data_IF_776390081926
#
_entry.id   IF_776390081926
#
_cell.length_a   1.000
_cell.length_b   1.000
_cell.length_c   1.000
_cell.angle_alpha   90.00
_cell.angle_beta   90.00
_cell.angle_gamma   90.00
#
_symmetry.space_group_name_H-M   'P 1'
#
loop_
_entity.id
_entity.type
_entity.pdbx_description
1 polymer ?
#
# COMPACT_ATOMS: atom_id res chain seq x y z
N UNK A 1 30.48 -58.29 43.44
CA UNK A 1 29.26 -57.99 42.10
C UNK A 1 28.15 -58.84 42.14
N UNK A 2 26.96 -57.98 43.11
CA UNK A 2 26.05 -59.15 43.82
C UNK A 2 24.83 -59.60 42.25
N UNK A 3 24.20 -60.45 42.01
CA UNK A 3 23.45 -61.01 41.18
C UNK A 3 22.12 -60.58 42.28
N UNK A 4 20.65 -60.93 41.67
CA UNK A 4 19.26 -60.68 42.16
C UNK A 4 18.85 -59.61 42.50
N UNK A 5 17.37 -59.53 42.16
CA UNK A 5 16.34 -60.70 42.20
C UNK A 5 14.56 -60.01 40.91
N UNK A 6 14.39 -60.65 40.96
CA UNK A 6 13.06 -60.64 40.01
C UNK A 6 12.30 -60.69 41.77
N UNK A 7 11.09 -59.88 40.97
CA UNK A 7 9.79 -59.93 42.45
C UNK A 7 8.69 -59.55 41.22
N UNK A 8 7.78 -59.90 41.56
CA UNK A 8 6.16 -60.27 40.59
C UNK A 8 5.47 -59.53 41.80
N UNK A 9 4.01 -59.36 41.62
CA UNK A 9 2.87 -59.20 42.96
C UNK A 9 2.36 -57.88 42.91
N UNK A 10 1.20 -57.29 43.35
CA UNK A 10 -0.10 -57.77 43.01
C UNK A 10 -1.28 -56.33 42.57
N UNK A 11 -1.28 -56.34 41.43
CA UNK A 11 -3.25 -55.61 41.14
C UNK A 11 -3.51 -55.80 42.34
N UNK A 12 -4.10 -54.39 42.83
CA UNK A 12 -5.03 -53.61 43.39
C UNK A 12 -6.70 -52.79 42.92
N UNK A 13 -7.31 -53.66 42.15
CA UNK A 13 -8.41 -53.20 41.83
C UNK A 13 -9.50 -52.79 42.80
N UNK A 14 -9.30 -50.98 43.22
CA UNK A 14 -10.11 -50.81 43.79
C UNK A 14 -11.42 -50.56 43.18
N UNK A 15 -12.50 -51.03 43.58
CA UNK A 15 -13.96 -50.82 43.57
C UNK A 15 -14.13 -49.36 43.46
N UNK A 16 -14.04 -48.05 42.90
CA UNK A 16 -14.47 -47.23 43.02
C UNK A 16 -15.68 -46.98 42.27
N UNK A 17 -16.63 -46.30 42.75
CA UNK A 17 -18.64 -46.09 42.75
C UNK A 17 -18.05 -45.27 40.91
N UNK A 18 -18.23 -45.70 39.72
CA UNK A 18 -18.49 -44.93 38.87
C UNK A 18 -19.73 -43.98 39.19
N UNK A 19 -20.24 -42.78 39.75
CA UNK A 19 -20.96 -41.85 39.33
C UNK A 19 -20.95 -41.81 37.77
N UNK A 20 -21.74 -42.51 37.49
CA UNK A 20 -21.75 -41.84 35.53
C UNK A 20 -22.58 -40.35 35.99
N UNK A 21 -21.85 -39.02 35.84
CA UNK A 21 -21.78 -37.98 35.10
C UNK A 21 -22.09 -38.38 33.76
N UNK A 22 -23.25 -38.08 33.35
CA UNK A 22 -23.74 -38.02 31.56
C UNK A 22 -22.56 -37.67 30.71
N UNK A 23 -21.69 -38.60 30.08
CA UNK A 23 -21.05 -37.95 28.81
C UNK A 23 -21.48 -36.92 28.31
N UNK A 24 -21.57 -35.76 28.35
CA UNK A 24 -21.58 -34.76 27.14
C UNK A 24 -20.67 -34.83 26.39
N UNK A 25 -20.83 -35.62 24.86
CA UNK A 25 -19.94 -35.65 24.65
C UNK A 25 -18.90 -34.23 24.12
N UNK A 26 -17.94 -34.64 24.36
CA UNK A 26 -17.03 -33.32 24.57
C UNK A 26 -17.45 -32.31 23.16
N UNK A 27 -17.77 -31.44 23.02
CA UNK A 27 -18.31 -30.45 22.17
C UNK A 27 -17.14 -30.55 21.11
N UNK A 28 -16.91 -30.63 19.80
CA UNK A 28 -15.77 -30.62 18.92
C UNK A 28 -15.39 -29.63 19.00
N UNK A 29 -14.29 -29.10 19.64
CA UNK A 29 -14.06 -27.49 19.57
C UNK A 29 -12.82 -27.32 18.58
N UNK A 30 -14.09 -26.93 17.33
CA UNK A 30 -13.08 -26.32 16.30
C UNK A 30 -13.19 -24.68 15.56
N UNK A 31 -13.02 -24.30 14.62
CA UNK A 31 -13.21 -22.88 14.42
C UNK A 31 -14.92 -22.84 13.76
N UNK A 32 -15.70 -22.11 14.40
CA UNK A 32 -17.04 -21.73 13.97
C UNK A 32 -18.10 -22.47 14.81
N UNK A 33 -17.45 -23.40 15.74
CA UNK A 33 -18.45 -24.59 16.83
C UNK A 33 -18.65 -23.15 18.03
N UNK A 34 -20.05 -23.09 18.06
CA UNK A 34 -20.60 -22.61 19.21
C UNK A 34 -20.28 -22.88 20.43
N UNK A 35 -20.15 -21.42 21.02
CA UNK A 35 -19.24 -21.60 22.70
C UNK A 35 -20.15 -21.03 23.42
N UNK A 36 -20.41 -21.09 24.66
CA UNK A 36 -20.92 -20.07 25.28
C UNK A 36 -20.79 -18.96 26.39
N UNK A 37 -19.27 -19.23 26.70
CA UNK A 37 -18.87 -18.34 27.60
C UNK A 37 -17.76 -17.47 26.73
N UNK A 38 -17.75 -15.91 26.66
CA UNK A 38 -17.04 -15.07 26.08
C UNK A 38 -15.50 -15.03 26.83
N UNK A 39 -14.56 -15.06 25.67
CA UNK A 39 -13.21 -15.59 26.35
C UNK A 39 -12.69 -16.01 26.99
N UNK A 40 -13.43 -17.59 26.99
CA UNK A 40 -13.06 -18.90 27.71
C UNK A 40 -12.08 -19.25 26.56
N UNK A 41 -10.89 -20.33 26.65
CA UNK A 41 -10.12 -20.31 26.22
C UNK A 41 -9.73 -21.77 26.79
N UNK A 42 -9.22 -22.49 25.72
CA UNK A 42 -8.78 -23.99 25.45
C UNK A 42 -7.59 -24.50 24.17
N UNK A 43 -6.93 -25.77 24.79
CA UNK A 43 -6.37 -26.25 23.89
C UNK A 43 -6.51 -27.56 23.17
N UNK A 44 -6.68 -27.49 22.20
CA UNK A 44 -6.59 -29.28 21.29
C UNK A 44 -6.37 -29.37 20.52
N UNK A 45 -5.66 -30.33 20.67
CA UNK A 45 -4.21 -31.18 19.87
C UNK A 45 -3.26 -29.98 19.21
N UNK A 46 -3.24 -29.92 20.44
CA UNK A 46 -1.68 -28.58 20.49
C UNK A 46 -2.24 -27.05 19.84
N UNK A 47 -3.34 -26.52 19.38
CA UNK A 47 -4.03 -25.72 18.90
C UNK A 47 -4.46 -24.74 20.04
N UNK A 48 -4.20 -23.62 20.33
CA UNK A 48 -5.03 -22.83 21.12
C UNK A 48 -6.17 -22.26 20.13
N UNK A 49 -7.35 -22.13 21.26
CA UNK A 49 -8.60 -21.75 20.85
C UNK A 49 -9.51 -20.55 21.89
N UNK A 50 -10.10 -19.32 21.08
CA UNK A 50 -10.72 -18.77 22.46
C UNK A 50 -11.95 -18.80 21.95
N UNK A 51 -13.29 -18.53 22.66
CA UNK A 51 -14.69 -18.11 22.57
C UNK A 51 -14.60 -17.00 22.35
N UNK A 52 -14.97 -16.22 21.11
CA UNK A 52 -15.41 -15.10 20.78
C UNK A 52 -16.15 -14.54 19.29
N UNK A 53 -16.99 -13.95 19.20
CA UNK A 53 -17.22 -13.45 17.95
C UNK A 53 -16.22 -13.52 16.68
N UNK A 54 -16.99 -13.82 15.62
CA UNK A 54 -15.80 -14.41 14.49
C UNK A 54 -15.39 -12.75 13.93
N UNK A 55 -14.51 -11.97 14.28
CA UNK A 55 -14.31 -10.81 12.70
C UNK A 55 -14.68 -10.57 11.65
N UNK A 56 -14.90 -11.84 11.16
CA UNK A 56 -14.99 -11.62 9.38
C UNK A 56 -16.41 -12.15 9.40
N UNK A 57 -17.15 -11.94 10.37
CA UNK A 57 -18.50 -12.14 10.01
C UNK A 57 -19.29 -10.57 10.87
N UNK A 58 -20.58 -10.86 10.04
CA UNK A 58 -21.35 -9.73 11.47
C UNK A 58 -22.05 -10.31 12.24
N UNK A 59 -22.40 -11.79 12.61
CA UNK A 59 -22.93 -12.66 13.63
C UNK A 59 -22.46 -12.01 14.72
N UNK A 60 -22.98 -12.18 16.02
CA UNK A 60 -22.81 -12.00 16.84
C UNK A 60 -22.84 -13.27 18.29
N UNK A 61 -23.20 -14.32 17.72
CA UNK A 61 -22.80 -15.57 17.61
C UNK A 61 -21.04 -15.53 18.03
N UNK A 62 -21.03 -16.39 19.27
CA UNK A 62 -19.89 -16.80 19.99
C UNK A 62 -19.69 -18.21 19.72
N UNK A 63 -18.24 -18.14 19.29
CA UNK A 63 -18.08 -19.13 18.20
C UNK A 63 -16.02 -19.73 18.80
N UNK A 64 -15.93 -21.10 19.09
CA UNK A 64 -15.00 -21.44 19.19
C UNK A 64 -13.68 -20.84 17.78
N UNK A 65 -12.65 -19.79 17.92
CA UNK A 65 -11.92 -19.34 17.03
C UNK A 65 -10.22 -19.82 17.42
N UNK A 66 -9.43 -20.62 16.77
CA UNK A 66 -7.87 -21.01 16.67
C UNK A 66 -7.63 -19.40 16.97
N UNK A 67 -6.51 -19.13 17.73
CA UNK A 67 -5.76 -17.57 17.61
C UNK A 67 -5.28 -17.42 16.70
N UNK A 68 -4.67 -18.09 15.13
CA UNK A 68 -4.61 -17.95 14.15
C UNK A 68 -5.62 -17.28 13.25
N UNK A 69 -6.84 -18.01 13.53
CA UNK A 69 -8.38 -17.21 12.86
C UNK A 69 -8.11 -15.89 13.72
N UNK A 70 -7.98 -15.91 14.77
CA UNK A 70 -8.35 -14.22 15.42
C UNK A 70 -7.37 -13.48 14.88
N UNK A 71 -5.97 -14.14 14.73
CA UNK A 71 -4.77 -12.73 14.28
C UNK A 71 -5.65 -12.58 12.88
N UNK A 72 -5.48 -13.32 11.90
CA UNK A 72 -5.60 -13.04 10.48
C UNK A 72 -6.91 -12.38 10.52
N UNK A 73 -7.97 -12.80 11.16
CA UNK A 73 -8.82 -12.12 10.73
C UNK A 73 -8.95 -10.46 11.00
N UNK A 74 -8.10 -10.22 12.09
CA UNK A 74 -7.91 -8.99 12.66
C UNK A 74 -6.76 -7.83 11.74
N UNK A 75 -5.40 -9.18 11.31
CA UNK A 75 -5.11 -8.39 9.96
C UNK A 75 -5.49 -7.70 8.92
N UNK A 76 -6.68 -8.41 8.35
CA UNK A 76 -7.66 -8.39 7.04
C UNK A 76 -8.31 -7.24 7.43
N UNK A 77 -8.67 -6.74 8.62
CA UNK A 77 -9.75 -5.38 9.20
C UNK A 77 -8.74 -4.31 9.00
N UNK A 78 -7.47 -4.67 9.41
CA UNK A 78 -6.46 -3.64 9.38
C UNK A 78 -6.11 -3.13 7.86
N UNK A 79 -5.76 -4.01 7.41
CA UNK A 79 -5.34 -3.88 5.49
C UNK A 79 -7.07 -3.27 5.50
N UNK A 80 -8.41 -3.74 5.52
CA UNK A 80 -8.98 -3.15 5.14
C UNK A 80 -9.47 -1.48 5.17
N UNK A 81 -9.18 -1.22 6.60
CA UNK A 81 -9.31 0.23 6.87
C UNK A 81 -7.93 1.21 6.51
N UNK A 82 -6.89 0.37 6.26
CA UNK A 82 -5.37 0.59 5.79
C UNK A 82 -5.83 1.28 4.41
N UNK A 83 -6.40 0.29 3.89
CA UNK A 83 -6.22 0.36 2.22
C UNK A 83 -7.71 1.29 1.67
N UNK A 84 -8.41 1.25 2.78
CA UNK A 84 -9.75 2.65 2.11
C UNK A 84 -9.06 3.84 2.50
N UNK A 85 -8.65 4.23 4.08
CA UNK A 85 -7.78 5.30 4.15
C UNK A 85 -6.73 5.81 2.97
N UNK A 86 -5.79 4.92 2.34
CA UNK A 86 -4.77 5.20 1.62
C UNK A 86 -5.85 5.57 0.26
N UNK A 87 -6.42 5.16 -0.30
CA UNK A 87 -7.47 5.20 -1.28
C UNK A 87 -8.08 6.55 -1.38
N UNK A 88 -8.69 6.92 -0.70
CA UNK A 88 -9.39 8.31 -0.37
C UNK A 88 -8.35 9.13 -0.39
N UNK A 89 -7.17 9.16 0.07
CA UNK A 89 -6.10 9.97 -0.23
C UNK A 89 -5.12 10.25 -1.23
N UNK A 90 -5.29 8.81 -2.08
CA UNK A 90 -5.07 9.10 -3.35
C UNK A 90 -5.81 9.81 -4.25
N UNK A 91 -7.12 9.41 -4.18
CA UNK A 91 -8.37 10.15 -4.83
C UNK A 91 -8.29 11.58 -4.72
N UNK A 92 -8.02 11.76 -3.63
CA UNK A 92 -8.02 13.46 -3.30
C UNK A 92 -6.88 13.99 -3.98
N UNK A 93 -5.76 13.41 -3.95
CA UNK A 93 -4.81 13.91 -4.69
C UNK A 93 -4.67 14.19 -5.97
N UNK A 94 -5.57 13.33 -6.90
CA UNK A 94 -6.02 13.51 -8.28
C UNK A 94 -6.36 14.58 -8.41
N UNK A 95 -7.05 15.28 -8.22
CA UNK A 95 -7.07 16.83 -8.77
C UNK A 95 -6.31 17.69 -8.61
N UNK A 96 -5.72 17.88 -7.29
CA UNK A 96 -4.34 18.50 -7.05
C UNK A 96 -3.45 18.21 -8.07
N UNK A 97 -2.78 16.98 -8.30
CA UNK A 97 -2.36 16.85 -9.41
C UNK A 97 -2.65 17.32 -11.03
N UNK A 98 -3.70 16.90 -11.45
CA UNK A 98 -4.03 17.74 -12.71
C UNK A 98 -4.15 19.05 -12.65
N UNK A 99 -4.55 20.30 -11.61
CA UNK A 99 -4.30 21.02 -10.44
C UNK A 99 -2.61 21.77 -11.12
N UNK A 100 -2.04 20.49 -11.24
CA UNK A 100 -0.50 20.81 -11.02
C UNK A 100 -0.11 20.88 -12.82
N UNK A 101 -0.18 19.51 -13.15
CA UNK A 101 -0.64 19.72 -14.61
C UNK A 101 -0.51 20.84 -15.63
N UNK A 102 -2.03 21.15 -15.10
CA UNK A 102 -2.36 22.62 -15.96
C UNK A 102 -1.48 23.69 -15.72
N UNK A 103 -1.27 23.82 -14.55
CA UNK A 103 -0.35 24.86 -14.38
C UNK A 103 1.02 25.14 -14.94
N UNK A 104 1.39 23.41 -14.93
CA UNK A 104 2.85 23.76 -15.50
C UNK A 104 2.83 23.76 -17.54
N UNK A 105 1.84 23.26 -17.63
CA UNK A 105 1.30 23.49 -19.17
C UNK A 105 1.16 25.20 -19.81
N UNK A 106 0.19 25.60 -18.69
CA UNK A 106 0.59 27.00 -18.76
C UNK A 106 2.01 27.89 -18.78
N UNK A 107 2.71 27.64 -17.24
CA UNK A 107 4.07 27.99 -17.90
C UNK A 107 4.94 27.78 -18.87
N UNK A 108 4.78 26.48 -19.43
CA UNK A 108 4.99 25.88 -20.45
C UNK A 108 5.22 26.88 -21.72
N UNK A 109 3.53 27.25 -22.31
CA UNK A 109 3.34 28.36 -23.13
C UNK A 109 4.36 29.87 -22.72
N UNK A 110 4.11 30.04 -22.09
CA UNK A 110 4.82 31.38 -21.70
C UNK A 110 6.42 31.49 -22.02
N UNK A 111 6.69 30.31 -21.20
CA UNK A 111 8.22 30.01 -21.43
C UNK A 111 8.54 29.73 -23.12
N UNK A 112 7.18 28.93 -23.60
CA UNK A 112 7.70 29.03 -25.35
C UNK A 112 7.57 30.30 -25.78
N UNK A 113 6.77 30.67 -25.76
CA UNK A 113 6.45 32.40 -26.44
C UNK A 113 7.79 33.19 -26.32
N UNK A 114 8.38 33.01 -24.95
CA UNK A 114 9.76 33.74 -24.36
C UNK A 114 10.95 33.31 -25.32
N UNK A 115 11.26 32.03 -25.53
CA UNK A 115 12.27 31.69 -26.48
C UNK A 115 11.98 31.96 -27.84
N UNK A 116 10.93 31.95 -28.42
CA UNK A 116 10.47 32.50 -29.96
C UNK A 116 11.07 33.74 -30.29
N UNK A 117 10.53 34.41 -29.03
CA UNK A 117 10.87 36.27 -28.80
C UNK A 117 12.41 36.51 -28.95
N UNK A 118 13.23 35.66 -28.09
CA UNK A 118 14.51 35.62 -28.03
C UNK A 118 14.66 35.09 -29.62
N UNK A 119 14.73 34.12 -29.98
CA UNK A 119 15.09 33.38 -31.02
C UNK A 119 14.92 34.94 -32.30
N UNK A 120 13.71 35.19 -32.78
CA UNK A 120 13.24 36.19 -33.19
C UNK A 120 14.67 37.30 -32.98
N UNK A 121 14.79 37.81 -31.84
CA UNK A 121 15.80 39.18 -31.69
C UNK A 121 16.83 38.36 -31.54
N UNK A 122 17.03 37.38 -31.81
CA UNK A 122 18.60 36.64 -32.07
C UNK A 122 18.77 36.38 -33.79
N UNK A 123 17.92 36.29 -33.93
CA UNK A 123 18.32 36.46 -35.35
C UNK A 123 17.99 37.72 -36.60
N UNK A 124 17.38 38.75 -35.86
CA UNK A 124 17.47 39.90 -36.18
C UNK A 124 18.91 41.00 -35.82
N UNK A 125 19.23 40.31 -34.81
CA UNK A 125 20.83 40.45 -34.40
C UNK A 125 21.86 40.29 -35.39
N UNK A 126 21.67 38.77 -35.73
CA UNK A 126 22.59 38.51 -36.54
C UNK A 126 22.21 39.46 -38.03
N UNK A 127 21.26 39.28 -38.67
CA UNK A 127 20.91 40.16 -39.83
C UNK A 127 21.51 41.79 -39.73
N UNK A 128 21.16 41.82 -38.66
CA UNK A 128 21.92 43.55 -38.29
C UNK A 128 23.47 43.99 -38.57
N UNK A 129 24.20 42.76 -37.90
CA UNK A 129 25.50 42.24 -37.82
C UNK A 129 26.02 42.30 -39.33
N UNK A 130 25.31 41.43 -39.74
CA UNK A 130 26.08 41.22 -41.19
C UNK A 130 25.48 42.71 -42.31
N UNK A 131 24.90 43.27 -42.02
CA UNK A 131 24.82 44.21 -42.67
C UNK A 131 25.60 45.88 -41.63
N UNK A 132 25.94 45.97 -40.87
CA UNK A 132 26.93 46.67 -40.26
C UNK A 132 27.99 47.41 -40.50
N UNK A 133 28.37 48.21 -40.78
CA UNK A 133 29.37 48.60 -41.81
C UNK A 133 30.54 49.45 -40.80
N UNK A 134 30.37 50.47 -39.54
CA UNK A 134 31.04 50.66 -38.85
C UNK A 134 31.54 49.54 -37.54
N UNK A 135 32.54 49.67 -37.09
CA UNK A 135 33.33 48.54 -35.62
C UNK A 135 32.47 49.12 -34.30
N UNK A 136 32.08 50.49 -34.01
CA UNK A 136 31.28 50.26 -33.11
C UNK A 136 29.73 49.59 -33.31
N UNK A 137 28.84 49.73 -34.26
CA UNK A 137 27.81 48.85 -34.40
C UNK A 137 28.15 47.18 -34.09
N UNK A 138 28.83 47.12 -35.20
CA UNK A 138 29.45 45.52 -34.98
C UNK A 138 29.66 45.04 -33.67
N UNK A 139 30.51 45.91 -32.48
CA UNK A 139 30.66 45.35 -31.27
C UNK A 139 29.23 45.38 -30.35
N UNK A 140 28.34 46.60 -31.28
CA UNK A 140 27.16 46.50 -29.70
C UNK A 140 26.19 45.19 -30.18
N UNK A 141 26.58 44.82 -31.79
CA UNK A 141 25.41 43.75 -32.35
C UNK A 141 26.07 42.44 -31.75
N UNK A 142 27.44 42.32 -31.61
CA UNK A 142 27.83 40.90 -31.02
C UNK A 142 27.46 40.80 -30.05
N UNK A 143 27.68 41.98 -29.01
CA UNK A 143 27.02 42.11 -27.32
C UNK A 143 25.66 41.16 -27.44
N UNK A 144 24.79 41.66 -28.13
CA UNK A 144 23.27 41.67 -28.23
C UNK A 144 23.23 39.90 -28.64
N UNK A 145 24.11 39.51 -29.72
CA UNK A 145 23.90 38.06 -29.93
C UNK A 145 24.24 37.13 -28.68
N UNK A 146 25.15 37.57 -27.86
CA UNK A 146 25.35 36.43 -27.13
C UNK A 146 24.55 36.53 -25.77
N UNK A 147 24.49 38.18 -25.71
CA UNK A 147 23.19 37.74 -24.86
C UNK A 147 21.94 37.11 -25.41
N UNK A 148 21.17 37.07 -26.35
CA UNK A 148 19.95 36.56 -27.24
C UNK A 148 20.47 34.80 -27.04
N UNK A 149 22.07 34.45 -27.44
CA UNK A 149 22.22 33.13 -27.26
C UNK A 149 22.15 32.60 -25.69
N UNK A 150 22.33 33.80 -24.96
CA UNK A 150 22.31 32.94 -23.56
C UNK A 150 20.92 33.06 -23.33
N UNK A 151 19.88 34.03 -23.11
CA UNK A 151 18.57 33.57 -22.52
C UNK A 151 18.10 32.33 -23.80
N UNK A 152 18.09 32.51 -25.05
CA UNK A 152 17.58 31.06 -25.66
C UNK A 152 18.07 29.83 -24.93
N UNK A 153 19.75 29.61 -24.43
CA UNK A 153 19.87 28.83 -23.97
C UNK A 153 18.93 28.03 -22.79
N UNK A 154 18.66 29.48 -21.78
CA UNK A 154 18.10 30.00 -20.15
C UNK A 154 16.98 29.32 -20.64
N UNK A 155 16.24 29.48 -21.69
CA UNK A 155 14.47 29.28 -22.09
C UNK A 155 14.31 27.98 -22.85
N UNK A 156 14.98 27.83 -23.33
CA UNK A 156 15.22 26.12 -23.29
C UNK A 156 15.74 25.17 -22.50
N UNK A 157 16.35 25.62 -21.66
CA UNK A 157 16.79 24.79 -20.47
C UNK A 157 15.88 24.77 -19.60
N UNK A 158 14.76 25.31 -18.96
CA UNK A 158 13.72 25.98 -18.58
C UNK A 158 12.54 25.06 -18.96
N UNK A 159 12.17 24.82 -20.60
CA UNK A 159 10.85 24.27 -20.85
C UNK A 159 11.62 22.60 -20.55
N UNK A 160 13.00 21.98 -21.18
CA UNK A 160 13.33 20.81 -20.38
C UNK A 160 12.87 20.37 -18.77
N UNK A 161 13.13 21.26 -18.55
CA UNK A 161 12.80 21.24 -16.88
C UNK A 161 11.40 21.02 -16.57
N UNK A 162 10.62 21.97 -17.22
CA UNK A 162 8.76 22.01 -17.08
C UNK A 162 8.13 20.48 -17.21
N UNK A 163 9.08 20.06 -19.06
CA UNK A 163 8.35 18.95 -19.43
C UNK A 163 9.05 17.77 -18.12
N UNK A 164 10.02 17.87 -17.94
CA UNK A 164 10.52 16.82 -16.80
C UNK A 164 9.21 16.90 -15.19
N UNK A 165 8.69 18.23 -15.29
CA UNK A 165 7.86 17.89 -13.83
C UNK A 165 6.63 17.55 -14.52
N UNK A 166 6.17 17.82 -15.43
CA UNK A 166 4.54 17.55 -15.76
C UNK A 166 5.03 15.84 -16.12
N UNK A 167 6.08 14.91 -16.86
CA UNK A 167 6.30 13.71 -16.54
C UNK A 167 6.11 12.97 -14.95
N UNK A 168 6.20 13.84 -14.46
CA UNK A 168 6.76 13.18 -12.54
C UNK A 168 5.25 13.76 -12.35
N UNK A 169 4.39 14.74 -12.30
CA UNK A 169 3.18 14.46 -12.09
C UNK A 169 2.36 13.51 -12.69
N UNK A 170 2.55 13.26 -14.51
CA UNK A 170 1.51 12.57 -14.77
C UNK A 170 1.77 10.98 -14.25
N UNK A 171 3.15 10.72 -13.64
CA UNK A 171 3.53 9.52 -13.65
C UNK A 171 2.65 9.33 -11.91
N UNK A 172 2.91 10.14 -10.93
CA UNK A 172 2.28 10.58 -9.41
C UNK A 172 0.67 10.16 -10.35
N UNK A 173 0.45 10.90 -10.98
CA UNK A 173 -1.38 10.80 -11.12
C UNK A 173 -1.63 9.06 -11.75
N UNK A 174 -1.05 8.40 -12.48
CA UNK A 174 -0.91 6.85 -12.94
C UNK A 174 -0.77 6.11 -11.79
N UNK A 175 0.04 6.48 -10.68
CA UNK A 175 0.19 5.37 -9.45
C UNK A 175 -1.02 6.22 -8.36
N UNK A 176 -1.40 7.04 -8.74
CA UNK A 176 -2.79 7.77 -7.71
C UNK A 176 -3.86 6.95 -8.28
N UNK A 177 -4.05 6.64 -9.28
CA UNK A 177 -5.14 5.69 -10.44
C UNK A 177 -5.10 4.42 -9.65
N UNK A 178 -3.74 3.62 -10.12
CA UNK A 178 -3.69 2.50 -10.27
C UNK A 178 -3.45 1.35 -9.28
N UNK A 179 -3.44 2.11 -7.76
CA UNK A 179 -2.74 1.99 -7.02
C UNK A 179 -3.75 1.15 -5.93
N UNK A 180 -5.14 1.89 -5.80
CA UNK A 180 -6.39 1.44 -5.06
C UNK A 180 -7.14 -0.05 -5.90
N UNK A 181 -6.61 -0.14 -6.88
CA UNK A 181 -6.75 -1.41 -7.84
C UNK A 181 -6.75 -2.23 -6.79
N UNK A 182 -4.81 -2.43 -6.81
CA UNK A 182 -4.35 -3.26 -6.21
C UNK A 182 -4.20 -3.36 -4.71
N UNK A 183 -4.68 -2.27 -4.00
CA UNK A 183 -4.74 -2.32 -2.55
C UNK A 183 -6.14 -2.74 -2.69
N UNK A 184 -7.08 -3.27 -3.34
CA UNK A 184 -8.08 -3.81 -3.30
C UNK A 184 -8.53 -5.17 -3.23
N UNK A 185 -7.46 -5.61 -4.62
CA UNK A 185 -7.00 -7.15 -4.68
C UNK A 185 -6.02 -7.98 -3.61
N UNK A 186 -5.40 -6.99 -3.00
CA UNK A 186 -4.20 -7.22 -1.61
C UNK A 186 -5.37 -7.28 -0.27
N UNK A 187 -6.43 -6.84 -0.11
CA UNK A 187 -7.46 -6.54 0.57
C UNK A 187 -8.44 -8.11 0.44
N UNK A 188 -8.46 -8.12 -0.58
CA UNK A 188 -9.37 -9.59 -0.81
C UNK A 188 -8.44 -10.96 -0.73
N UNK A 189 -7.13 -10.54 -1.23
CA UNK A 189 -6.32 -12.03 -0.54
C UNK A 189 -6.13 -12.40 0.64
N UNK A 190 -6.03 -11.61 1.90
CA UNK A 190 -5.88 -11.17 2.70
C UNK A 190 -7.34 -11.85 3.73
N UNK A 191 -8.70 -11.26 3.23
CA UNK A 191 -9.29 -11.61 3.48
C UNK A 191 -9.62 -13.40 3.20
N UNK A 192 -9.04 -13.68 2.00
CA UNK A 192 -9.12 -15.06 1.39
C UNK A 192 -8.95 -15.95 2.32
N UNK A 193 -7.63 -15.35 2.52
CA UNK A 193 -5.94 -16.47 3.70
C UNK A 193 -6.59 -16.74 5.05
N UNK A 194 -7.30 -14.75 5.42
CA UNK A 194 -8.45 -15.64 6.44
C UNK A 194 -9.38 -16.09 6.79
N UNK A 195 -10.04 -16.46 5.90
CA UNK A 195 -11.63 -17.14 5.61
C UNK A 195 -11.01 -19.09 5.41
N UNK A 196 -9.79 -19.03 4.74
CA UNK A 196 -8.64 -20.40 5.03
C UNK A 196 -8.71 -21.08 6.10
N UNK A 197 -7.83 -20.28 7.25
CA UNK A 197 -7.36 -20.58 8.37
C UNK A 197 -8.62 -20.54 9.18
N UNK A 198 -9.49 -19.58 9.20
CA UNK A 198 -10.79 -19.61 10.10
C UNK A 198 -11.88 -20.42 9.51
N UNK A 199 -11.87 -21.33 8.55
CA UNK A 199 -12.91 -22.70 8.31
C UNK A 199 -12.03 -23.91 8.14
N UNK A 200 -10.46 -23.81 8.02
CA UNK A 200 -9.68 -25.33 8.69
C UNK A 200 -9.42 -25.26 10.15
N UNK A 201 -10.47 -25.23 10.77
CA UNK A 201 -10.02 -26.00 11.86
C UNK A 201 -9.38 -27.73 11.78
N UNK A 202 -8.34 -28.21 11.99
CA UNK A 202 -7.74 -29.14 12.19
C UNK A 202 -7.92 -30.03 13.60
#
# INVERSE_FOLDING_TARGET
MRKLASVSVAIVVAAGVMIATPATAATKISNGVTCTKSGASTTVSGSKYKCAKNPLTTSAKLTWLSIDCINSANAYLKAQKDSAAISANLTAQIPVIDIGIANENVNKTEIQTKLDEANLRLAAAKTKLAAAITDADKRILTTAISSWTSAVRAYTSKLNSIALSIRKLESAKATATTQPVQLKADVADTKANAQLICTKGL
#
